data_IF_045043219965
#
_entry.id   IF_045043219965
#
_cell.length_a   1.000
_cell.length_b   1.000
_cell.length_c   1.000
_cell.angle_alpha   90.00
_cell.angle_beta   90.00
_cell.angle_gamma   90.00
#
_symmetry.space_group_name_H-M   'P 1'
#
loop_
_entity.id
_entity.type
_entity.pdbx_description
1 polymer ?
#
# COMPACT_ATOMS: atom_id res chain seq x y z
N UNK A 1 -29.31 -10.26 6.71
CA UNK A 1 -28.20 -10.16 5.98
C UNK A 1 -27.57 -9.07 6.37
N UNK A 2 -27.13 -8.75 7.23
CA UNK A 2 -25.89 -7.64 8.02
C UNK A 2 -24.89 -9.08 8.40
N UNK A 3 -24.94 -10.43 8.00
CA UNK A 3 -23.62 -11.24 8.30
C UNK A 3 -22.62 -11.85 7.38
N UNK A 4 -22.74 -10.84 6.36
CA UNK A 4 -21.95 -10.76 5.08
C UNK A 4 -20.98 -9.87 5.25
N UNK A 5 -20.61 -8.92 6.07
CA UNK A 5 -19.68 -8.32 6.66
C UNK A 5 -18.44 -9.06 7.46
N UNK A 6 -17.51 -9.48 6.36
CA UNK A 6 -16.27 -10.44 7.10
C UNK A 6 -15.23 -8.84 7.75
N UNK A 7 -15.80 -8.89 8.89
CA UNK A 7 -14.94 -8.15 10.13
C UNK A 7 -13.77 -8.42 10.13
N UNK A 8 -12.97 -8.90 9.64
CA UNK A 8 -11.43 -9.21 10.16
C UNK A 8 -10.96 -8.72 8.55
N UNK A 9 -11.49 -8.38 7.63
CA UNK A 9 -11.32 -8.08 6.29
C UNK A 9 -11.10 -6.31 6.39
N UNK A 10 -12.48 -6.23 7.10
CA UNK A 10 -12.80 -4.61 7.35
C UNK A 10 -11.31 -4.28 8.75
N UNK A 11 -11.03 -5.23 9.71
CA UNK A 11 -10.05 -4.85 10.66
C UNK A 11 -8.95 -4.79 9.89
N UNK A 12 -8.44 -5.47 9.13
CA UNK A 12 -7.10 -5.34 8.36
C UNK A 12 -7.25 -4.15 7.31
N UNK A 13 -7.97 -4.05 6.68
CA UNK A 13 -8.09 -2.38 6.11
C UNK A 13 -8.17 -1.40 6.74
N UNK A 14 -8.90 -1.35 7.74
CA UNK A 14 -8.58 -0.15 9.10
C UNK A 14 -6.73 -0.16 9.56
N UNK A 15 -6.49 -1.17 9.49
CA UNK A 15 -5.08 -1.09 10.73
C UNK A 15 -4.53 -0.66 8.97
N UNK A 16 -4.03 -1.07 7.91
CA UNK A 16 -3.50 -0.68 6.93
C UNK A 16 -3.86 1.18 6.48
N UNK A 17 -5.11 1.42 6.70
CA UNK A 17 -5.19 2.73 6.33
C UNK A 17 -4.87 3.70 7.23
N UNK A 18 -5.24 3.19 8.59
CA UNK A 18 -4.26 3.64 9.59
C UNK A 18 -2.86 3.86 9.83
N UNK A 19 -2.15 3.11 9.30
CA UNK A 19 -0.39 3.17 9.17
C UNK A 19 -0.41 3.77 7.90
N UNK A 20 -1.00 3.52 7.01
CA UNK A 20 -0.62 4.22 5.96
C UNK A 20 -1.32 5.81 5.53
N UNK A 21 -2.31 6.30 5.96
CA UNK A 21 -2.43 8.10 6.36
C UNK A 21 -1.37 8.86 6.92
N UNK A 22 -1.43 8.13 7.75
CA UNK A 22 -0.14 9.34 8.60
C UNK A 22 1.63 9.46 7.63
N UNK A 23 1.51 8.18 7.58
CA UNK A 23 2.96 8.12 6.42
C UNK A 23 2.88 9.53 4.89
N UNK A 24 1.34 8.74 4.31
CA UNK A 24 1.39 9.48 3.07
C UNK A 24 1.42 11.04 3.44
N UNK A 25 0.46 11.39 4.77
CA UNK A 25 0.68 12.66 5.20
C UNK A 25 1.57 13.25 5.12
N UNK A 26 2.46 12.94 6.34
CA UNK A 26 3.97 13.53 5.98
C UNK A 26 4.59 13.77 4.70
N UNK A 27 4.16 12.55 4.54
CA UNK A 27 4.77 12.72 2.72
C UNK A 27 4.75 13.74 1.99
N UNK A 28 3.00 14.32 1.87
CA UNK A 28 2.86 15.41 1.10
C UNK A 28 2.87 16.71 1.55
N UNK A 29 3.16 16.81 3.09
CA UNK A 29 3.78 17.95 3.37
C UNK A 29 5.38 18.10 3.63
N UNK A 30 6.03 17.13 3.28
CA UNK A 30 7.57 17.14 2.81
C UNK A 30 7.73 17.48 1.47
N UNK A 31 7.32 16.92 1.01
CA UNK A 31 7.31 16.88 -1.12
C UNK A 31 7.76 18.02 -1.42
N UNK A 32 6.11 19.35 -1.47
CA UNK A 32 6.85 20.14 -1.64
C UNK A 32 7.81 21.09 -0.79
N UNK A 33 8.25 20.37 0.04
CA UNK A 33 9.84 21.36 0.45
C UNK A 33 11.04 20.83 -0.11
N UNK A 34 11.25 19.93 -0.55
CA UNK A 34 12.26 19.07 -1.15
C UNK A 34 12.06 19.38 -2.77
N UNK A 35 11.21 19.07 -3.20
CA UNK A 35 11.19 19.49 -5.01
C UNK A 35 10.32 21.14 -5.15
N UNK A 36 9.95 21.82 -4.01
CA UNK A 36 9.58 23.29 -4.24
C UNK A 36 7.97 22.81 -4.70
N UNK A 37 7.45 23.94 -5.64
CA UNK A 37 5.87 24.17 -6.19
C UNK A 37 5.96 22.78 -7.05
N UNK A 38 5.18 22.31 -6.35
CA UNK A 38 4.43 20.93 -7.48
C UNK A 38 3.34 21.50 -8.50
N UNK A 39 2.71 22.75 -8.32
CA UNK A 39 1.91 23.01 -8.78
C UNK A 39 2.84 23.55 -9.97
N UNK A 40 2.24 23.40 -11.53
CA UNK A 40 2.70 23.78 -12.62
C UNK A 40 4.44 23.56 -12.79
N UNK A 41 4.92 22.80 -12.41
CA UNK A 41 6.19 21.83 -12.29
C UNK A 41 6.18 20.66 -12.60
N UNK A 42 6.22 20.54 -14.16
CA UNK A 42 6.11 18.64 -14.43
C UNK A 42 7.47 18.26 -13.71
N UNK A 43 8.73 18.59 -13.87
CA UNK A 43 9.60 17.83 -13.52
C UNK A 43 9.50 17.73 -11.65
N UNK A 44 8.92 18.60 -10.62
CA UNK A 44 8.70 18.70 -9.63
C UNK A 44 7.46 17.09 -8.88
N UNK A 45 6.91 17.24 -10.05
CA UNK A 45 5.56 16.68 -9.80
C UNK A 45 5.54 14.95 -10.10
N UNK A 46 7.07 14.80 -11.03
CA UNK A 46 6.86 13.30 -11.53
C UNK A 46 8.09 12.74 -10.58
N UNK A 47 8.95 14.03 -10.07
CA UNK A 47 10.07 13.34 -8.59
C UNK A 47 9.63 13.41 -7.79
N UNK A 48 8.27 13.78 -7.47
CA UNK A 48 7.82 13.57 -6.21
C UNK A 48 6.73 12.23 -6.21
N UNK A 49 6.37 12.35 -7.29
CA UNK A 49 5.32 10.82 -7.60
C UNK A 49 6.46 9.94 -7.59
N UNK A 50 7.85 9.89 -8.36
CA UNK A 50 8.50 8.74 -8.49
C UNK A 50 9.21 8.43 -6.83
N UNK A 51 9.37 9.21 -5.95
CA UNK A 51 9.93 8.72 -4.55
C UNK A 51 8.76 8.39 -4.35
N UNK A 52 7.64 8.66 -4.31
CA UNK A 52 6.29 8.10 -3.80
C UNK A 52 6.21 6.23 -4.36
N UNK A 53 6.24 6.79 -5.58
CA UNK A 53 6.07 4.97 -5.91
C UNK A 53 7.12 3.99 -5.56
N UNK A 54 8.56 4.33 -5.48
CA UNK A 54 9.98 3.46 -5.55
C UNK A 54 10.04 3.82 -4.56
N UNK A 55 9.81 4.45 -3.78
CA UNK A 55 10.21 4.45 -1.74
C UNK A 55 9.46 4.12 -1.06
N UNK A 56 8.25 5.03 -0.89
CA UNK A 56 7.41 5.03 0.13
C UNK A 56 6.64 3.96 0.14
N UNK A 57 5.75 3.99 -1.16
CA UNK A 57 4.95 2.68 -1.34
C UNK A 57 5.22 1.48 -1.38
N UNK A 58 6.38 0.80 -1.81
CA UNK A 58 7.55 -0.52 -1.33
C UNK A 58 7.51 -0.65 0.05
N UNK A 59 7.81 0.32 0.94
CA UNK A 59 8.41 0.03 2.07
C UNK A 59 7.17 0.13 2.87
N UNK A 60 6.14 1.59 2.68
CA UNK A 60 4.89 1.02 3.37
C UNK A 60 4.27 -0.43 3.58
N UNK A 61 4.33 -0.13 1.75
CA UNK A 61 3.49 -2.24 1.59
C UNK A 61 4.43 -3.20 2.39
N UNK A 62 5.67 -3.19 2.29
CA UNK A 62 6.28 -4.25 2.88
C UNK A 62 6.13 -4.30 4.45
N UNK A 63 6.63 -3.05 4.84
CA UNK A 63 6.07 -3.11 6.06
C UNK A 63 4.79 -3.47 7.02
N UNK A 64 3.34 -3.53 6.33
CA UNK A 64 2.25 -3.94 6.24
C UNK A 64 2.02 -5.21 6.80
N UNK A 65 2.91 -5.75 5.22
CA UNK A 65 2.52 -7.24 4.80
C UNK A 65 3.65 -8.34 5.76
N UNK A 66 4.66 -8.22 5.81
CA UNK A 66 5.48 -8.19 7.35
C UNK A 66 5.15 -7.92 8.49
N UNK A 67 4.62 -6.80 9.18
CA UNK A 67 3.62 -6.69 10.25
C UNK A 67 2.80 -7.77 10.54
N UNK A 68 1.84 -7.57 9.70
CA UNK A 68 0.55 -8.45 9.75
C UNK A 68 0.72 -10.00 9.97
N UNK A 69 1.66 -10.31 9.28
CA UNK A 69 1.92 -11.87 9.00
C UNK A 69 2.55 -12.30 10.66
N UNK A 70 3.48 -10.89 10.59
CA UNK A 70 4.00 -11.14 12.25
C UNK A 70 3.44 -10.85 13.51
N UNK A 71 2.39 -10.49 13.14
CA UNK A 71 1.52 -10.36 14.43
C UNK A 71 0.78 -11.30 14.51
N UNK A 72 0.10 -12.17 13.60
CA UNK A 72 -0.71 -13.44 13.22
C UNK A 72 0.01 -15.08 13.35
N UNK A 73 1.71 -14.41 13.69
CA UNK A 73 1.66 -15.99 13.99
C UNK A 73 2.31 -16.60 12.73
N UNK A 74 2.34 -16.15 11.52
CA UNK A 74 2.59 -16.48 10.24
C UNK A 74 3.29 -16.83 10.15
N UNK A 75 4.94 -16.79 10.50
CA UNK A 75 5.96 -17.09 10.69
C UNK A 75 6.38 -18.35 11.30
N UNK A 76 5.10 -19.13 12.25
CA UNK A 76 4.68 -20.13 12.67
C UNK A 76 4.08 -21.56 12.49
N UNK A 77 3.09 -20.96 11.62
CA UNK A 77 1.32 -21.35 11.18
C UNK A 77 2.28 -21.77 9.83
N UNK A 78 2.90 -23.46 9.76
CA UNK A 78 3.38 -23.40 8.19
C UNK A 78 2.40 -24.30 7.27
N UNK A 79 0.94 -24.55 7.40
CA UNK A 79 0.04 -24.56 6.84
C UNK A 79 -0.47 -24.41 5.77
N UNK A 80 -0.62 -22.92 5.70
CA UNK A 80 -0.98 -21.89 4.41
C UNK A 80 0.62 -21.84 3.23
N UNK A 81 1.67 -21.91 3.76
CA UNK A 81 2.77 -21.81 3.57
C UNK A 81 3.24 -23.28 2.26
N UNK A 82 2.85 -24.77 3.15
CA UNK A 82 2.96 -25.28 2.60
C UNK A 82 2.41 -25.45 1.08
N UNK A 83 0.95 -25.00 1.13
CA UNK A 83 0.05 -24.71 -0.21
C UNK A 83 0.72 -24.02 -1.27
N UNK A 84 1.25 -22.86 -0.75
CA UNK A 84 1.82 -22.08 -2.18
C UNK A 84 3.50 -22.05 -2.23
N UNK A 85 4.07 -22.56 -1.42
CA UNK A 85 5.50 -22.93 -1.70
C UNK A 85 5.74 -24.40 -0.95
N UNK A 86 5.26 -25.05 -1.37
CA UNK A 86 5.19 -26.78 -0.95
C UNK A 86 6.99 -27.76 -1.21
N UNK A 87 7.49 -26.47 -0.78
CA UNK A 87 9.53 -27.47 -0.91
C UNK A 87 10.64 -26.64 -0.45
N UNK A 88 9.95 -25.48 0.01
CA UNK A 88 11.06 -24.28 0.65
C UNK A 88 10.92 -24.70 2.02
N UNK A 89 12.16 -24.54 2.77
CA UNK A 89 12.63 -23.95 4.06
C UNK A 89 11.52 -22.80 4.57
N UNK A 90 10.77 -23.23 5.72
CA UNK A 90 9.92 -21.78 6.12
C UNK A 90 10.58 -20.91 6.99
N UNK A 91 11.39 -20.65 6.32
CA UNK A 91 12.25 -19.46 7.27
C UNK A 91 12.14 -18.20 6.97
N UNK A 92 12.06 -16.95 7.77
CA UNK A 92 11.64 -15.87 7.55
C UNK A 92 11.62 -14.83 6.39
N UNK A 93 13.75 -15.44 5.99
CA UNK A 93 13.64 -14.77 4.68
C UNK A 93 13.20 -15.45 3.72
N UNK A 94 12.38 -16.62 3.38
CA UNK A 94 12.03 -17.35 2.50
C UNK A 94 11.03 -16.44 2.44
N UNK A 95 9.70 -16.03 3.25
CA UNK A 95 8.59 -15.34 3.10
C UNK A 95 8.96 -14.00 3.31
N UNK A 96 9.64 -13.24 3.35
CA UNK A 96 10.24 -11.95 2.78
C UNK A 96 10.23 -11.85 1.29
N UNK A 97 11.11 -12.63 0.73
CA UNK A 97 11.09 -12.99 -0.47
C UNK A 97 10.31 -13.36 -1.22
N UNK A 98 9.11 -14.50 -0.70
CA UNK A 98 7.79 -14.60 -1.33
C UNK A 98 7.17 -13.23 -1.00
N UNK A 99 6.95 -12.37 -0.49
CA UNK A 99 6.09 -11.16 -0.47
C UNK A 99 6.93 -9.91 -1.33
N UNK A 100 8.37 -9.78 -1.48
CA UNK A 100 8.72 -9.20 -2.31
C UNK A 100 8.53 -9.73 -3.73
N UNK A 101 8.78 -10.69 -3.97
CA UNK A 101 8.74 -10.98 -5.50
C UNK A 101 7.50 -11.67 -6.25
N UNK A 102 6.47 -11.83 -5.12
CA UNK A 102 5.34 -12.38 -5.71
C UNK A 102 3.72 -11.16 -5.21
N UNK A 103 3.80 -11.32 -4.12
CA UNK A 103 2.79 -10.40 -3.56
C UNK A 103 3.07 -8.74 -3.86
N UNK A 104 4.14 -8.38 -3.40
CA UNK A 104 4.29 -7.07 -3.58
C UNK A 104 3.75 -6.28 -4.65
N UNK A 105 4.44 -6.88 -5.64
CA UNK A 105 4.26 -6.10 -7.48
C UNK A 105 2.93 -5.67 -7.67
N UNK A 106 1.97 -6.74 -7.73
CA UNK A 106 0.34 -5.97 -7.91
C UNK A 106 -0.15 -4.65 -6.58
N UNK A 107 -0.11 -5.13 -5.80
CA UNK A 107 -0.52 -3.55 -4.77
C UNK A 107 0.28 -2.27 -4.93
N UNK A 108 1.73 -2.55 -5.58
CA UNK A 108 2.74 -1.60 -6.21
C UNK A 108 2.10 -1.13 -7.59
N UNK A 109 1.87 -2.00 -8.33
CA UNK A 109 1.11 -1.35 -9.39
C UNK A 109 -0.37 -0.68 -9.65
N UNK A 110 -1.25 -1.46 -8.99
CA UNK A 110 -2.68 -0.33 -8.63
C UNK A 110 -2.55 0.61 -7.43
N UNK A 111 -1.70 0.81 -7.11
CA UNK A 111 -1.16 1.87 -6.42
C UNK A 111 -1.19 3.48 -7.52
N UNK A 112 -0.82 3.05 -8.39
CA UNK A 112 -0.52 4.16 -9.81
C UNK A 112 -2.09 4.84 -9.59
N UNK A 113 -2.85 3.74 -10.00
CA UNK A 113 -4.53 4.21 -10.44
C UNK A 113 -4.96 5.41 -8.65
N UNK A 114 -4.36 5.49 -7.65
CA UNK A 114 -4.09 6.36 -6.92
C UNK A 114 -3.72 7.82 -6.78
N UNK A 115 -2.47 7.38 -7.18
CA UNK A 115 -1.23 8.66 -6.79
C UNK A 115 -1.09 9.34 -7.86
N UNK A 116 -0.91 8.53 -9.45
CA UNK A 116 -0.72 9.75 -10.70
C UNK A 116 -1.99 10.44 -10.54
N UNK A 117 -3.30 10.27 -10.66
CA UNK A 117 -4.49 11.12 -10.69
C UNK A 117 -4.78 12.51 -9.25
N UNK A 118 -3.96 11.41 -8.42
CA UNK A 118 -3.87 13.03 -7.21
C UNK A 118 -2.60 13.99 -8.07
N UNK A 119 -1.43 13.29 -8.41
CA UNK A 119 0.13 14.42 -8.84
C UNK A 119 -0.54 14.93 -10.04
N UNK A 120 -1.39 14.72 -10.80
CA UNK A 120 -2.42 15.20 -12.07
C UNK A 120 -2.69 16.43 -11.49
N UNK A 121 -3.28 16.16 -10.47
CA UNK A 121 -4.76 17.03 -9.82
C UNK A 121 -3.40 18.34 -9.28
N UNK A 122 -2.74 18.07 -8.39
CA UNK A 122 -1.98 19.03 -7.74
C UNK A 122 -0.97 19.88 -8.63
N UNK A 123 -0.68 19.54 -9.82
CA UNK A 123 0.30 19.66 -11.20
C UNK A 123 -0.71 20.92 -11.87
N UNK A 124 -2.10 20.29 -11.74
CA UNK A 124 -2.82 22.09 -12.31
C UNK A 124 -3.15 22.64 -11.68
N UNK A 125 -3.03 22.50 -9.99
CA UNK A 125 -3.80 23.04 -8.98
C UNK A 125 -4.46 22.74 -8.22
N UNK A 126 -4.37 22.98 -6.53
CA UNK A 126 -5.47 22.05 -5.71
C UNK A 126 -7.23 22.80 -6.03
N UNK A 127 -7.72 21.84 -6.70
CA UNK A 127 -9.28 22.16 -6.79
C UNK A 127 -10.03 21.75 -6.19
N UNK A 128 -11.41 21.68 -5.74
CA UNK A 128 -12.06 21.40 -4.61
C UNK A 128 -12.50 20.22 -4.34
N UNK A 129 -12.19 19.40 -5.92
CA UNK A 129 -12.51 17.53 -5.70
C UNK A 129 -11.27 16.55 -5.36
N UNK A 130 -10.01 17.57 -5.20
CA UNK A 130 -8.45 16.68 -5.22
C UNK A 130 -8.73 15.53 -3.71
N UNK A 131 -9.58 16.52 -2.81
CA UNK A 131 -9.59 15.21 -1.89
C UNK A 131 -10.19 14.22 -1.97
N UNK A 132 -11.82 14.42 -2.64
CA UNK A 132 -12.51 13.61 -3.02
C UNK A 132 -11.93 12.18 -3.79
N UNK A 133 -11.56 12.78 -4.82
CA UNK A 133 -10.59 12.12 -5.75
C UNK A 133 -9.62 11.68 -4.70
N UNK A 134 -8.86 11.73 -4.19
CA UNK A 134 -7.65 10.31 -3.46
C UNK A 134 -8.15 9.70 -2.82
N UNK A 135 -9.94 9.97 -1.44
CA UNK A 135 -10.31 9.29 -0.69
C UNK A 135 -11.18 7.79 -1.67
N UNK A 136 -11.94 8.52 -2.77
CA UNK A 136 -12.47 7.60 -3.60
C UNK A 136 -11.52 6.81 -4.47
N UNK A 137 -10.05 6.68 -4.58
CA UNK A 137 -9.20 6.03 -5.14
C UNK A 137 -8.65 5.41 -3.49
N UNK A 138 -8.32 6.17 -3.06
CA UNK A 138 -7.51 5.57 -1.69
C UNK A 138 -8.44 4.23 -1.29
N UNK A 139 -9.63 4.22 -1.07
CA UNK A 139 -10.25 3.06 -0.06
C UNK A 139 -10.40 1.80 -1.28
N UNK A 140 -10.41 1.51 -2.50
CA UNK A 140 -10.81 0.88 -2.94
C UNK A 140 -9.43 -0.30 -2.84
N UNK A 141 -7.81 1.20 -2.69
CA UNK A 141 -6.46 0.58 -2.95
C UNK A 141 -6.24 -0.42 -1.79
N UNK A 142 -6.63 0.43 -0.33
CA UNK A 142 -6.31 -0.09 0.48
C UNK A 142 -7.30 -1.36 0.72
N UNK A 143 -8.57 -1.57 0.35
CA UNK A 143 -9.70 -2.83 0.36
C UNK A 143 -8.65 -3.53 -0.68
N UNK A 144 -7.92 -3.51 -1.59
CA UNK A 144 -7.64 -4.26 -2.15
C UNK A 144 -6.06 -5.06 -1.64
N UNK A 145 -5.30 -3.80 -0.95
CA UNK A 145 -4.13 -4.60 -0.32
C UNK A 145 -4.16 -5.07 0.84
N UNK A 146 -5.44 -4.88 1.61
CA UNK A 146 -6.08 -5.82 2.79
C UNK A 146 -6.48 -7.82 1.87
N UNK A 147 -7.44 -7.25 1.25
CA UNK A 147 -7.49 -8.69 0.23
C UNK A 147 -6.53 -9.39 0.16
N UNK A 148 -5.07 -8.67 -0.75
CA UNK A 148 -4.30 -9.71 -0.80
C UNK A 148 -3.57 -9.98 0.48
N UNK A 149 -3.25 -9.36 1.34
CA UNK A 149 -2.79 -9.92 2.86
C UNK A 149 -3.75 -11.00 3.18
N UNK A 150 -4.67 -11.39 2.76
CA UNK A 150 -5.84 -12.43 3.12
C UNK A 150 -5.94 -13.98 2.43
N UNK A 151 -5.72 -13.48 1.07
CA UNK A 151 -5.70 -14.53 0.12
C UNK A 151 -3.84 -14.86 -0.18
N UNK A 152 -3.07 -14.36 -0.15
CA UNK A 152 -1.72 -14.30 -0.55
C UNK A 152 -1.20 -15.05 1.03
N UNK A 153 -1.41 -14.20 2.38
CA UNK A 153 -0.58 -14.67 3.14
C UNK A 153 -1.03 -14.88 4.57
N UNK A 154 -2.19 -15.61 4.48
CA UNK A 154 -2.72 -15.30 5.91
C UNK A 154 -4.36 -16.52 5.26
#
# INVERSE_FOLDING_TARGET
MFNMLDKEALLQSATFGALAEPVLYHYRVIAPRVFGSLSRSVPACCGALALQQLLVTPALLWLYFNGVTGARSGFSDTWYMEAHLPQRRHDVATIERYIMETVLPFPLLTSWAVYMPFYIGVYFGPFRGLGLLHYTTLLPWIASVSHIQRTELL
#
